data_IF_162349096751
#
_entry.id   IF_162349096751
#
_cell.length_a   1.000
_cell.length_b   1.000
_cell.length_c   1.000
_cell.angle_alpha   90.00
_cell.angle_beta   90.00
_cell.angle_gamma   90.00
#
_symmetry.space_group_name_H-M   'P 1'
#
loop_
_entity.id
_entity.type
_entity.pdbx_description
1 polymer ?
#
# COMPACT_ATOMS: atom_id res chain seq x y z
N UNK A 1 -1.26 5.61 -7.78
CA UNK A 1 -1.45 4.78 -9.31
C UNK A 1 -2.57 4.97 -9.98
N UNK A 2 -3.83 6.20 -9.50
CA UNK A 2 -4.88 6.21 -9.72
C UNK A 2 -4.94 7.43 -10.77
N UNK A 3 -4.00 7.02 -11.88
CA UNK A 3 -3.72 8.07 -12.91
C UNK A 3 -4.41 7.31 -13.92
N UNK A 4 -4.09 6.25 -13.93
CA UNK A 4 -4.78 4.90 -14.87
C UNK A 4 -5.69 4.23 -14.68
N UNK A 5 -7.10 5.39 -14.55
CA UNK A 5 -8.29 5.57 -14.60
C UNK A 5 -8.34 6.05 -16.36
N UNK A 6 -7.68 6.63 -16.97
CA UNK A 6 -7.78 6.50 -18.73
C UNK A 6 -7.72 5.14 -19.27
N UNK A 7 -6.80 4.17 -18.76
CA UNK A 7 -6.55 3.22 -19.37
C UNK A 7 -8.20 2.12 -19.26
N UNK A 8 -8.85 2.47 -18.12
CA UNK A 8 -10.21 1.62 -18.21
C UNK A 8 -10.92 2.92 -19.02
N UNK A 9 -10.96 3.79 -19.64
CA UNK A 9 -12.26 4.54 -20.33
C UNK A 9 -11.66 4.32 -21.57
N UNK A 10 -10.34 4.38 -21.80
CA UNK A 10 -9.74 4.73 -23.22
C UNK A 10 -9.16 3.01 -24.03
N UNK A 11 -8.92 2.48 -23.15
CA UNK A 11 -8.21 0.95 -23.85
C UNK A 11 -9.12 -0.04 -23.15
N UNK A 12 -9.78 -0.37 -22.22
CA UNK A 12 -10.04 -1.47 -21.55
C UNK A 12 -11.93 -1.32 -21.85
N UNK A 13 -12.75 -0.31 -21.11
CA UNK A 13 -13.47 0.07 -21.80
C UNK A 13 -14.36 -0.45 -23.26
N UNK A 14 -13.62 0.18 -24.38
CA UNK A 14 -13.86 0.36 -25.74
C UNK A 14 -13.31 -0.83 -26.17
N UNK A 15 -12.45 -1.82 -25.72
CA UNK A 15 -11.72 -3.01 -26.52
C UNK A 15 -12.31 -3.92 -25.98
N UNK A 16 -12.89 -4.01 -24.90
CA UNK A 16 -13.04 -5.55 -24.23
C UNK A 16 -14.36 -5.39 -23.86
N UNK A 17 -15.03 -4.32 -23.26
CA UNK A 17 -16.25 -4.42 -22.97
C UNK A 17 -16.44 -4.47 -21.45
N UNK A 18 -15.60 -4.20 -20.86
CA UNK A 18 -15.47 -3.93 -19.19
C UNK A 18 -16.01 -2.96 -18.72
N UNK A 19 -16.65 -3.02 -17.17
CA UNK A 19 -17.16 -2.35 -16.73
C UNK A 19 -15.99 -1.17 -16.30
N UNK A 20 -16.16 0.40 -16.54
CA UNK A 20 -15.48 1.73 -15.93
C UNK A 20 -14.89 1.19 -14.73
N UNK A 21 -15.95 0.56 -14.14
CA UNK A 21 -14.98 0.64 -12.59
C UNK A 21 -13.81 -0.38 -12.21
N UNK A 22 -13.48 -1.19 -13.52
CA UNK A 22 -12.38 -1.80 -14.06
C UNK A 22 -10.96 -1.00 -14.00
N UNK A 23 -11.24 0.80 -13.69
CA UNK A 23 -10.17 1.53 -13.83
C UNK A 23 -9.39 1.83 -12.30
N UNK A 24 -10.55 1.82 -11.15
CA UNK A 24 -10.24 1.45 -10.18
C UNK A 24 -9.29 0.47 -9.33
N UNK A 25 -9.11 -0.73 -10.38
CA UNK A 25 -8.95 -2.58 -9.82
C UNK A 25 -7.54 -2.17 -9.64
N UNK A 26 -6.76 -1.46 -10.67
CA UNK A 26 -5.09 -1.73 -10.47
C UNK A 26 -4.69 -0.96 -9.25
N UNK A 27 -5.43 0.15 -8.42
CA UNK A 27 -4.67 0.72 -6.79
C UNK A 27 -5.27 0.12 -5.93
N UNK A 28 -6.52 -0.67 -5.98
CA UNK A 28 -6.92 -1.73 -5.32
C UNK A 28 -6.11 -3.07 -5.04
N UNK A 29 -5.45 -3.69 -6.00
CA UNK A 29 -4.95 -4.80 -6.67
C UNK A 29 -3.42 -4.20 -6.13
N UNK A 30 -2.45 -3.46 -6.91
CA UNK A 30 -1.21 -3.22 -6.37
C UNK A 30 -1.05 -2.60 -5.32
N UNK A 31 -1.68 -1.14 -4.77
CA UNK A 31 -1.11 -0.55 -3.71
C UNK A 31 -1.72 -1.31 -2.67
N UNK A 32 -3.02 -1.03 -2.86
CA UNK A 32 -4.15 -1.39 -1.74
C UNK A 32 -3.63 -3.25 -1.29
N UNK A 33 -3.57 -3.88 -2.25
CA UNK A 33 -2.83 -5.00 -2.12
C UNK A 33 -4.00 -5.54 -1.82
N UNK A 34 -4.17 -7.23 -1.57
CA UNK A 34 -4.94 -8.18 -1.22
C UNK A 34 -6.09 -8.02 0.05
N UNK A 35 -5.36 -7.12 0.87
CA UNK A 35 -6.03 -6.78 2.03
C UNK A 35 -7.42 -5.82 1.64
N UNK A 36 -7.67 -4.59 0.15
CA UNK A 36 -8.48 -3.98 0.19
C UNK A 36 -8.98 -4.54 -0.91
N UNK A 37 -8.64 -5.39 -1.79
CA UNK A 37 -9.08 -6.40 -2.50
C UNK A 37 -10.21 -7.04 -2.15
N UNK A 38 -9.69 -7.84 -1.27
CA UNK A 38 -11.22 -8.66 -0.47
C UNK A 38 -11.87 -7.75 0.32
N UNK A 39 -11.41 -6.58 1.30
CA UNK A 39 -12.72 -5.40 1.49
C UNK A 39 -13.46 -4.95 1.03
N UNK A 40 -13.05 -4.56 -0.54
CA UNK A 40 -13.94 -4.34 -1.16
C UNK A 40 -15.15 -5.35 -1.69
N UNK A 41 -14.88 -6.50 -1.73
CA UNK A 41 -15.62 -7.38 -2.33
C UNK A 41 -17.17 -7.03 -2.29
N UNK A 42 -17.36 -6.65 -1.02
CA UNK A 42 -19.39 -6.33 -0.74
C UNK A 42 -19.97 -5.12 -1.37
N UNK A 43 -18.32 -3.96 -1.63
CA UNK A 43 -19.13 -2.98 -2.42
C UNK A 43 -19.02 -3.02 -4.02
N UNK A 44 -18.04 -3.53 -3.93
CA UNK A 44 -17.92 -4.13 -5.86
C UNK A 44 -19.48 -5.14 -6.25
N UNK A 45 -19.76 -6.09 -5.04
CA UNK A 45 -20.84 -6.85 -5.48
C UNK A 45 -22.48 -5.94 -5.24
N UNK A 46 -22.16 -5.57 -4.51
CA UNK A 46 -23.86 -4.13 -4.39
C UNK A 46 -23.77 -3.54 -5.08
N UNK A 47 -22.38 -3.36 -6.04
CA UNK A 47 -22.79 -1.91 -7.37
C UNK A 47 -22.68 -2.71 -8.42
N UNK A 48 -22.75 -3.72 -8.52
CA UNK A 48 -23.13 -4.98 -9.26
C UNK A 48 -22.05 -5.36 -10.23
N UNK A 49 -20.96 -4.92 -9.98
CA UNK A 49 -19.52 -5.25 -10.45
C UNK A 49 -18.59 -6.74 -9.60
N UNK A 50 -19.39 -7.48 -9.76
CA UNK A 50 -19.03 -9.10 -9.26
C UNK A 50 -17.61 -9.69 -9.69
N UNK A 51 -17.06 -9.16 -10.83
CA UNK A 51 -15.82 -10.37 -11.09
C UNK A 51 -14.96 -9.09 -11.00
N UNK A 52 -15.36 -7.52 -10.27
CA UNK A 52 -13.75 -6.49 -9.97
C UNK A 52 -13.61 -7.27 -8.98
N UNK A 53 -14.17 -7.93 -7.70
CA UNK A 53 -12.80 -8.17 -6.78
C UNK A 53 -12.15 -9.92 -7.09
N UNK A 54 -12.62 -10.51 -7.64
CA UNK A 54 -11.55 -11.77 -8.28
C UNK A 54 -10.76 -10.69 -9.36
N UNK A 55 -10.95 -9.97 -9.83
CA UNK A 55 -9.82 -9.48 -10.90
C UNK A 55 -8.99 -8.51 -9.71
N UNK A 56 -9.38 -8.29 -8.89
CA UNK A 56 -8.72 -6.97 -7.69
C UNK A 56 -7.73 -7.96 -7.17
N UNK A 57 -7.86 -9.31 -7.09
CA UNK A 57 -6.96 -10.16 -6.31
C UNK A 57 -6.28 -10.93 -7.08
N UNK A 58 -6.51 -11.15 -7.97
CA UNK A 58 -5.36 -11.70 -9.14
C UNK A 58 -4.37 -10.15 -9.18
N UNK A 59 -4.73 -9.63 -9.87
CA UNK A 59 -4.18 -7.99 -9.88
C UNK A 59 -3.12 -7.84 -8.43
N UNK A 60 -3.25 -8.05 -7.51
CA UNK A 60 -2.84 -7.90 -6.11
C UNK A 60 -2.04 -9.34 -6.18
N UNK A 61 -1.90 -10.35 -6.54
CA UNK A 61 -1.54 -11.58 -6.60
C UNK A 61 -0.45 -11.44 -7.68
N UNK A 62 -0.31 -10.88 -8.57
CA UNK A 62 0.84 -10.21 -10.04
C UNK A 62 1.38 -9.55 -9.39
N UNK A 63 0.79 -7.95 -8.87
CA UNK A 63 1.51 -7.77 -8.25
C UNK A 63 2.70 -7.47 -7.14
N UNK A 64 1.75 -8.02 -6.04
CA UNK A 64 3.08 -8.66 -5.17
C UNK A 64 4.35 -9.38 -5.68
N UNK A 65 3.96 -10.77 -6.21
CA UNK A 65 4.98 -11.59 -6.91
C UNK A 65 5.82 -10.50 -7.99
N UNK A 66 5.48 -10.04 -8.91
CA UNK A 66 6.07 -9.21 -9.63
C UNK A 66 7.21 -8.10 -8.67
N UNK A 67 5.88 -7.57 -7.80
CA UNK A 67 7.08 -6.42 -6.70
C UNK A 67 8.62 -7.01 -6.10
N UNK A 68 8.05 -8.43 -5.56
CA UNK A 68 9.17 -9.19 -5.10
C UNK A 68 10.72 -9.35 -6.31
N UNK A 69 10.28 -9.74 -7.23
CA UNK A 69 10.89 -10.73 -8.45
C UNK A 69 11.64 -9.28 -9.05
N UNK A 70 11.08 -8.64 -9.54
CA UNK A 70 11.57 -6.94 -9.79
C UNK A 70 12.40 -6.43 -9.30
N UNK A 71 11.44 -6.08 -8.18
CA UNK A 71 12.45 -5.15 -6.93
C UNK A 71 13.60 -6.23 -6.58
N UNK A 72 13.98 -7.46 -6.73
CA UNK A 72 14.78 -8.07 -5.98
C UNK A 72 16.35 -8.14 -7.45
N UNK A 73 15.30 -7.81 -8.70
CA UNK A 73 16.28 -8.18 -9.74
C UNK A 73 16.69 -6.84 -10.23
N UNK A 74 16.13 -6.09 -9.75
CA UNK A 74 16.73 -4.24 -9.62
C UNK A 74 17.75 -4.15 -8.66
N UNK A 75 17.53 -4.45 -7.73
CA UNK A 75 18.70 -4.32 -6.52
C UNK A 75 20.47 -5.13 -7.10
N UNK A 76 19.70 -6.13 -7.35
CA UNK A 76 21.11 -7.09 -8.43
C UNK A 76 21.74 -5.77 -9.29
N UNK A 77 20.72 -5.49 -10.15
CA UNK A 77 20.75 -4.77 -11.06
C UNK A 77 21.78 -3.12 -10.54
N UNK A 78 21.02 -2.63 -9.51
CA UNK A 78 21.61 -1.24 -9.32
C UNK A 78 23.00 -1.31 -8.41
N UNK A 79 23.13 -2.75 -7.58
CA UNK A 79 24.95 -3.01 -6.65
C UNK A 79 25.68 -3.26 -8.20
N UNK A 80 25.42 -3.88 -9.05
CA UNK A 80 26.50 -4.20 -10.55
C UNK A 80 26.66 -2.84 -11.03
N UNK A 81 26.00 -2.05 -11.03
CA UNK A 81 25.94 -0.49 -11.54
C UNK A 81 26.24 0.53 -10.90
N UNK A 82 26.45 0.35 -9.41
CA UNK A 82 27.07 1.11 -8.65
C UNK A 82 25.81 1.93 -8.34
N UNK A 83 24.51 1.94 -8.21
CA UNK A 83 23.49 2.82 -7.81
C UNK A 83 23.37 2.65 -6.87
N UNK A 84 23.24 1.97 -5.54
CA UNK A 84 23.37 1.64 -4.62
C UNK A 84 24.49 2.23 -3.49
N UNK A 85 24.00 3.21 -2.65
CA UNK A 85 24.98 3.57 -1.82
C UNK A 85 25.69 2.79 -0.42
N UNK A 86 24.86 1.75 -0.41
CA UNK A 86 24.74 1.74 1.24
C UNK A 86 25.87 0.19 0.90
N UNK A 87 25.02 -0.81 -0.61
CA UNK A 87 25.27 -2.09 -0.89
C UNK A 87 26.23 -1.99 -1.94
N UNK A 88 27.68 -2.69 -1.98
CA UNK A 88 28.57 -2.40 -2.51
C UNK A 88 29.07 -3.61 -3.22
N UNK A 89 29.33 -3.44 -4.74
CA UNK A 89 30.01 -4.76 -5.26
C UNK A 89 30.61 -5.60 -4.57
N UNK A 90 31.24 -5.54 -3.39
CA UNK A 90 32.40 -6.53 -2.77
C UNK A 90 31.62 -6.95 -1.16
N UNK A 91 29.91 -6.94 -0.99
CA UNK A 91 29.77 -7.70 -0.27
C UNK A 91 29.19 -9.32 -0.37
N UNK A 92 30.42 -10.26 -0.38
CA UNK A 92 30.11 -11.89 -0.24
C UNK A 92 28.77 -11.56 1.10
N UNK A 93 27.88 -11.86 0.95
CA UNK A 93 26.82 -12.24 2.24
C UNK A 93 27.40 -13.58 2.49
N UNK A 94 28.00 -13.99 3.79
CA UNK A 94 27.77 -15.13 4.58
C UNK A 94 27.00 -16.18 4.03
N UNK A 95 27.36 -17.14 4.00
CA UNK A 95 26.51 -18.53 3.67
C UNK A 95 25.27 -18.48 4.65
N UNK A 96 25.47 -17.87 5.88
CA UNK A 96 24.48 -17.88 6.43
C UNK A 96 23.49 -16.90 6.17
N UNK A 97 24.10 -15.51 6.05
CA UNK A 97 22.96 -14.94 5.75
C UNK A 97 22.25 -14.85 4.29
N UNK A 98 22.70 -16.07 3.01
CA UNK A 98 22.34 -16.06 1.80
C UNK A 98 21.37 -17.21 2.39
N UNK A 99 21.57 -17.78 3.53
CA UNK A 99 20.26 -18.68 3.90
C UNK A 99 19.17 -18.28 4.73
N UNK A 100 19.17 -16.98 4.75
CA UNK A 100 18.50 -16.13 5.60
C UNK A 100 17.91 -16.55 7.03
N UNK A 101 18.77 -17.42 7.29
CA UNK A 101 19.07 -18.07 8.72
C UNK A 101 19.59 -17.48 9.87
N UNK A 102 19.27 -16.66 10.94
CA UNK A 102 20.47 -16.53 11.99
C UNK A 102 21.64 -17.58 12.45
N UNK A 103 22.18 -17.06 12.83
CA UNK A 103 23.66 -18.40 13.39
C UNK A 103 22.88 -18.33 14.86
N UNK A 104 23.19 -19.44 15.68
CA UNK A 104 23.16 -20.21 16.58
C UNK A 104 23.53 -18.69 17.70
N UNK A 105 24.84 -18.08 17.77
CA UNK A 105 25.20 -17.24 18.54
C UNK A 105 24.59 -15.85 18.43
N UNK A 106 23.30 -15.57 17.23
CA UNK A 106 22.95 -14.62 16.69
C UNK A 106 21.46 -14.23 17.27
N UNK A 107 21.01 -13.20 18.43
CA UNK A 107 19.93 -13.23 19.12
C UNK A 107 19.28 -11.64 18.73
N UNK A 108 17.90 -11.79 17.80
CA UNK A 108 16.85 -10.57 17.60
C UNK A 108 15.66 -10.55 18.64
N UNK A 109 15.53 -9.55 19.34
CA UNK A 109 14.34 -9.62 20.09
C UNK A 109 13.24 -9.60 19.22
N UNK A 110 12.04 -10.75 19.47
CA UNK A 110 10.76 -10.89 18.86
C UNK A 110 9.74 -9.56 19.18
N UNK A 111 9.94 -9.29 19.92
CA UNK A 111 9.39 -8.08 21.30
C UNK A 111 9.46 -8.07 22.50
N UNK A 112 8.70 -7.08 23.05
CA UNK A 112 9.16 -6.88 24.67
C UNK A 112 7.59 -7.34 25.06
N UNK A 113 8.28 -8.49 26.29
CA UNK A 113 6.99 -8.84 27.15
C UNK A 113 6.45 -7.55 27.40
N UNK A 114 5.35 -7.11 27.28
CA UNK A 114 4.20 -5.91 27.86
C UNK A 114 3.75 -6.36 29.26
N UNK A 115 3.40 -7.64 29.22
CA UNK A 115 2.81 -7.96 30.56
C UNK A 115 3.16 -9.08 31.32
N UNK A 116 3.14 -9.18 32.43
CA UNK A 116 3.48 -10.50 32.71
C UNK A 116 2.78 -11.48 32.92
N UNK A 117 3.27 -12.69 32.20
CA UNK A 117 2.50 -14.30 31.76
C UNK A 117 2.04 -14.81 32.30
N UNK A 118 2.30 -14.73 34.01
CA UNK A 118 1.09 -14.74 35.09
C UNK A 118 -0.57 -13.93 35.25
N UNK A 119 -0.42 -12.77 34.61
CA UNK A 119 -1.46 -11.83 34.75
C UNK A 119 -2.42 -11.80 32.90
N UNK A 120 -1.51 -11.84 31.87
CA UNK A 120 -2.27 -11.86 31.31
C UNK A 120 -0.99 -11.78 29.96
N UNK A 121 -1.40 -12.85 29.01
CA UNK A 121 -0.28 -13.36 27.87
C UNK A 121 -0.05 -12.03 26.84
N UNK A 122 1.43 -11.74 26.66
CA UNK A 122 1.54 -10.36 25.83
C UNK A 122 0.78 -10.60 24.53
N UNK A 123 0.87 -11.77 23.79
CA UNK A 123 0.33 -11.64 22.35
C UNK A 123 -0.93 -11.26 22.46
N UNK A 124 -1.82 -11.90 23.73
CA UNK A 124 -3.25 -11.76 23.64
C UNK A 124 -3.96 -10.42 23.74
N UNK A 125 -2.73 -9.89 24.86
CA UNK A 125 -2.57 -8.78 25.47
C UNK A 125 -2.80 -8.05 23.95
N UNK A 126 -2.06 -7.97 22.93
CA UNK A 126 -1.78 -7.04 21.48
C UNK A 126 -2.85 -7.61 20.39
N UNK A 127 -3.32 -8.77 20.29
CA UNK A 127 -4.64 -8.86 19.77
C UNK A 127 -5.61 -8.15 20.10
N UNK A 128 -6.00 -8.72 21.51
CA UNK A 128 -6.91 -7.55 22.08
C UNK A 128 -6.64 -5.70 22.05
N UNK A 129 -5.38 -5.25 21.67
CA UNK A 129 -5.69 -4.37 21.70
C UNK A 129 -5.77 -3.71 20.25
N UNK A 130 -5.69 -4.40 19.67
CA UNK A 130 -6.18 -4.77 17.97
C UNK A 130 -7.38 -4.94 17.81
N UNK A 131 -8.28 -5.71 17.89
CA UNK A 131 -9.36 -5.77 18.23
C UNK A 131 -10.39 -4.39 18.77
N UNK A 132 -9.83 -4.05 20.11
CA UNK A 132 -10.04 -3.17 20.39
C UNK A 132 -10.34 -1.49 19.14
N UNK A 133 -9.40 -1.39 18.36
CA UNK A 133 -8.76 -0.66 17.77
C UNK A 133 -10.09 -0.78 16.27
N UNK A 134 -9.87 -2.01 16.09
CA UNK A 134 -10.97 -2.51 14.60
C UNK A 134 -12.49 -1.87 15.45
N UNK A 135 -13.29 -2.36 16.51
CA UNK A 135 -14.29 -2.04 17.51
C UNK A 135 -14.52 -0.11 16.90
N UNK A 136 -13.31 0.27 17.79
CA UNK A 136 -13.67 1.81 17.53
C UNK A 136 -13.36 2.32 16.02
N UNK A 137 -13.38 1.44 15.40
CA UNK A 137 -13.37 1.91 13.74
C UNK A 137 -14.81 1.34 13.31
N UNK A 138 -15.15 0.31 13.55
CA UNK A 138 -16.91 0.13 13.06
C UNK A 138 -17.40 1.06 14.19
N UNK A 139 -17.58 0.91 15.28
CA UNK A 139 -18.52 2.40 15.75
C UNK A 139 -18.51 3.72 14.96
N UNK A 140 -17.22 3.77 14.69
CA UNK A 140 -17.33 5.20 14.07
C UNK A 140 -17.90 5.30 12.40
N UNK A 141 -18.04 4.22 11.94
CA UNK A 141 -18.85 3.89 10.89
C UNK A 141 -19.89 3.65 10.95
N UNK A 142 -20.40 3.06 11.75
CA UNK A 142 -21.50 2.54 12.06
C UNK A 142 -22.10 4.02 12.90
N UNK A 143 -21.64 4.72 13.35
CA UNK A 143 -22.09 6.19 13.81
C UNK A 143 -22.11 7.06 12.23
N UNK A 144 -21.26 7.19 11.46
CA UNK A 144 -21.49 8.07 10.31
C UNK A 144 -22.57 7.72 9.23
N UNK A 145 -22.63 6.11 9.22
CA UNK A 145 -24.01 5.29 8.85
C UNK A 145 -25.06 5.82 9.24
N UNK A 146 -25.14 6.08 10.49
CA UNK A 146 -26.77 6.53 11.31
C UNK A 146 -26.65 7.93 10.98
N UNK A 147 -26.09 8.61 11.11
CA UNK A 147 -26.31 10.51 11.01
C UNK A 147 -26.44 10.81 9.34
N UNK A 148 -25.78 9.99 8.20
CA UNK A 148 -26.17 9.88 6.77
C UNK A 148 -27.67 9.52 6.95
N UNK A 149 -27.79 8.45 7.53
CA UNK A 149 -29.22 8.16 7.77
C UNK A 149 -30.20 9.17 8.07
N UNK A 150 -29.99 9.84 9.29
CA UNK A 150 -30.74 10.85 9.34
C UNK A 150 -30.90 12.21 9.12
N UNK A 151 -29.80 12.08 8.39
CA UNK A 151 -29.37 13.53 7.52
C UNK A 151 -30.09 13.69 6.07
N UNK A 152 -29.25 12.92 5.49
CA UNK A 152 -29.24 13.38 4.13
C UNK A 152 -29.46 12.16 2.83
N UNK A 153 -29.60 10.74 3.54
CA UNK A 153 -30.02 9.49 2.87
C UNK A 153 -31.53 9.88 2.25
N UNK A 154 -32.29 10.65 2.35
CA UNK A 154 -33.52 10.85 2.04
C UNK A 154 -33.41 11.69 0.64
N UNK A 155 -32.17 12.27 0.21
CA UNK A 155 -31.63 13.52 -1.07
C UNK A 155 -31.28 12.03 -2.01
N UNK A 156 -31.84 12.19 -3.04
CA UNK A 156 -31.84 11.40 -4.18
C UNK A 156 -30.76 12.14 -5.03
N UNK A 157 -29.50 11.66 -5.54
CA UNK A 157 -29.00 11.58 -6.98
C UNK A 157 -29.80 11.45 -8.21
N UNK A 158 -30.42 11.86 -8.92
CA UNK A 158 -31.17 11.24 -10.08
C UNK A 158 -32.26 10.52 -10.20
N UNK A 159 -32.47 9.84 -11.13
CA UNK A 159 -33.85 9.65 -11.00
C UNK A 159 -34.45 8.43 -9.53
N UNK A 160 -33.53 7.68 -8.99
CA UNK A 160 -33.70 6.33 -8.22
C UNK A 160 -32.31 5.96 -7.73
N UNK A 161 -31.20 6.74 -7.29
CA UNK A 161 -30.11 6.56 -6.59
C UNK A 161 -30.04 7.39 -5.14
N UNK A 162 -30.38 7.13 -4.08
CA UNK A 162 -30.52 7.78 -2.70
C UNK A 162 -28.63 8.20 -2.63
N UNK A 163 -28.17 9.45 -1.65
CA UNK A 163 -27.16 9.82 -1.51
C UNK A 163 -26.73 8.60 -0.20
N UNK A 164 -26.04 7.94 -0.19
CA UNK A 164 -25.45 6.87 0.42
C UNK A 164 -24.31 6.96 0.30
N UNK A 165 -23.29 7.59 1.19
CA UNK A 165 -21.84 7.88 0.54
C UNK A 165 -21.11 6.80 1.57
N UNK A 166 -21.69 6.54 2.96
CA UNK A 166 -20.67 5.58 4.17
C UNK A 166 -21.38 4.49 4.12
N UNK A 167 -22.43 4.13 3.24
CA UNK A 167 -23.12 2.67 3.22
C UNK A 167 -22.37 2.32 2.62
N UNK A 168 -21.46 3.03 1.03
CA UNK A 168 -20.20 1.89 0.41
C UNK A 168 -18.62 2.03 1.18
N UNK A 169 -18.59 2.85 2.10
CA UNK A 169 -17.39 2.90 3.10
C UNK A 169 -17.03 1.89 3.43
N UNK A 170 -15.65 0.78 3.25
CA UNK A 170 -15.21 -0.70 3.71
C UNK A 170 -15.01 0.07 5.42
N UNK A 171 -14.69 -1.19 6.34
CA UNK A 171 -14.49 -0.85 7.84
C UNK A 171 -13.05 -0.68 8.03
N UNK A 172 -12.03 -0.88 7.02
CA UNK A 172 -10.73 -0.77 7.20
C UNK A 172 -9.84 -0.11 7.35
N UNK A 173 -10.45 1.40 6.50
CA UNK A 173 -10.06 2.60 7.21
C UNK A 173 -10.48 3.14 7.84
N UNK A 174 -11.52 2.80 8.35
CA UNK A 174 -12.64 3.53 9.66
C UNK A 174 -11.56 2.46 11.11
N UNK A 175 -11.11 1.53 10.84
CA UNK A 175 -9.98 0.68 11.69
C UNK A 175 -8.78 1.36 11.69
N UNK A 176 -7.89 1.79 10.55
CA UNK A 176 -7.23 2.24 10.85
C UNK A 176 -7.31 3.39 11.91
N UNK A 177 -8.42 4.27 11.59
CA UNK A 177 -8.14 5.74 11.96
C UNK A 177 -8.35 5.22 13.71
N UNK A 178 -9.56 4.01 14.10
CA UNK A 178 -9.67 3.55 15.41
C UNK A 178 -8.10 2.97 16.07
N UNK A 179 -7.52 2.43 15.04
CA UNK A 179 -5.78 2.75 15.85
C UNK A 179 -5.59 3.79 16.10
N UNK A 180 -5.25 5.09 15.58
CA UNK A 180 -4.49 5.89 15.99
C UNK A 180 -5.27 6.60 16.92
N UNK A 181 -6.72 6.64 16.95
CA UNK A 181 -7.56 6.89 18.15
C UNK A 181 -6.48 6.25 19.17
N UNK A 182 -6.64 4.73 19.28
CA UNK A 182 -6.43 4.26 20.41
C UNK A 182 -4.99 4.52 21.19
N UNK A 183 -3.84 4.77 19.61
CA UNK A 183 -2.63 4.84 19.74
C UNK A 183 -2.43 6.67 20.95
N UNK A 184 -3.26 7.42 20.65
CA UNK A 184 -3.84 8.55 20.91
C UNK A 184 -3.97 8.76 22.54
N UNK A 185 -5.26 7.80 22.51
CA UNK A 185 -5.64 7.86 24.36
C UNK A 185 -4.46 7.01 24.67
N UNK A 186 -3.64 6.15 24.89
CA UNK A 186 -2.70 5.21 25.29
C UNK A 186 -1.68 6.14 25.95
N UNK A 187 -1.55 7.22 24.74
CA UNK A 187 -0.41 8.59 25.16
C UNK A 187 -0.80 8.91 26.09
N UNK A 188 -2.00 9.70 26.05
CA UNK A 188 -2.77 10.68 26.68
C UNK A 188 -2.91 9.62 28.22
N UNK A 189 -2.61 8.70 28.52
CA UNK A 189 -3.03 7.97 30.06
C UNK A 189 -1.72 7.62 29.99
N UNK A 190 -0.55 7.59 29.17
CA UNK A 190 0.95 7.44 29.67
C UNK A 190 1.19 5.76 29.74
N UNK A 191 0.12 4.95 29.43
CA UNK A 191 0.44 3.40 29.05
C UNK A 191 0.77 3.09 27.60
N UNK A 192 0.93 3.88 26.77
CA UNK A 192 2.00 3.51 25.49
C UNK A 192 2.66 2.47 25.33
N UNK A 193 3.12 2.52 26.55
CA UNK A 193 4.45 1.27 26.95
C UNK A 193 4.14 -0.15 27.26
N UNK A 194 3.03 -0.41 26.86
CA UNK A 194 1.85 -1.75 26.84
C UNK A 194 1.83 -1.88 25.84
N UNK A 195 1.82 -1.03 24.75
CA UNK A 195 1.95 -1.41 22.89
C UNK A 195 3.42 -1.60 23.10
N UNK A 196 3.93 -2.92 22.18
CA UNK A 196 5.26 -2.83 21.33
C UNK A 196 5.13 -3.17 19.97
N UNK A 197 5.64 -1.96 19.74
CA UNK A 197 5.72 -2.25 17.83
C UNK A 197 6.29 -3.89 17.30
N UNK A 198 7.22 -4.04 17.78
CA UNK A 198 7.69 -5.46 17.50
C UNK A 198 7.05 -6.45 17.43
N UNK A 199 6.30 -6.97 18.33
CA UNK A 199 4.82 -7.82 18.77
C UNK A 199 3.58 -7.25 17.21
N UNK A 200 2.99 -6.12 17.76
CA UNK A 200 2.60 -5.33 16.18
C UNK A 200 2.63 -6.03 14.79
N UNK A 201 4.09 -5.80 14.79
CA UNK A 201 4.58 -6.54 13.61
C UNK A 201 4.42 -7.69 12.80
N UNK A 202 4.59 -8.70 14.56
CA UNK A 202 4.59 -10.13 14.16
C UNK A 202 3.09 -10.41 13.67
N UNK A 203 2.19 -9.76 14.47
CA UNK A 203 0.68 -10.09 13.92
C UNK A 203 0.43 -9.48 12.82
N UNK A 204 0.99 -9.03 12.68
CA UNK A 204 0.29 -7.92 10.77
C UNK A 204 1.13 -9.36 9.37
N UNK A 205 2.57 -9.23 10.11
CA UNK A 205 2.84 -10.59 9.47
C UNK A 205 2.26 -11.70 9.26
N UNK A 206 1.67 -12.22 10.42
CA UNK A 206 1.14 -13.63 10.56
C UNK A 206 0.01 -13.63 9.59
N UNK A 207 -1.05 -12.23 10.19
CA UNK A 207 -2.25 -11.88 9.37
C UNK A 207 -2.42 -11.87 7.94
N UNK A 208 -1.07 -10.63 7.60
CA UNK A 208 -0.99 -10.71 5.92
C UNK A 208 -0.59 -12.25 5.41
N UNK A 209 0.42 -12.99 5.78
CA UNK A 209 0.32 -14.99 5.31
C UNK A 209 -0.74 -15.23 5.27
N UNK A 210 -1.80 -15.37 6.44
CA UNK A 210 -3.07 -16.13 5.97
C UNK A 210 -3.98 -15.24 4.90
N UNK A 211 -4.13 -14.05 5.07
CA UNK A 211 -4.61 -13.06 4.10
C UNK A 211 -4.34 -13.66 2.31
N UNK A 212 -3.21 -13.55 2.30
CA UNK A 212 -2.24 -13.84 0.85
C UNK A 212 -2.78 -15.60 1.11
N UNK A 213 -2.49 -16.49 1.75
CA UNK A 213 -3.12 -17.86 1.38
C UNK A 213 -4.62 -17.69 0.73
N UNK A 214 -5.76 -17.35 1.73
CA UNK A 214 -6.86 -16.86 1.47
C UNK A 214 -7.53 -16.83 -0.19
N UNK A 215 -6.75 -15.14 -0.27
CA UNK A 215 -7.12 -14.55 -1.03
C UNK A 215 -6.26 -15.75 -2.80
N UNK A 216 -5.02 -16.53 -2.86
CA UNK A 216 -4.91 -17.21 -3.46
C UNK A 216 -5.85 -18.34 -3.70
N UNK A 217 -6.66 -18.78 -2.43
CA UNK A 217 -6.96 -20.03 -2.59
C UNK A 217 -8.72 -19.80 -2.70
N UNK A 218 -9.03 -18.34 -3.19
CA UNK A 218 -10.79 -17.46 -3.19
C UNK A 218 -10.50 -17.57 -4.26
N UNK A 219 -9.26 -16.99 -5.31
CA UNK A 219 -9.21 -16.10 -6.79
C UNK A 219 -10.08 -17.42 -7.74
N UNK A 220 -10.87 -16.98 -8.34
CA UNK A 220 -11.45 -17.57 -9.55
C UNK A 220 -10.81 -17.70 -11.01
N UNK A 221 -10.23 -18.39 -10.50
CA UNK A 221 -9.84 -18.35 -12.52
C UNK A 221 -10.94 -18.26 -13.19
N UNK A 222 -11.90 -18.88 -13.26
CA UNK A 222 -13.14 -18.49 -14.47
C UNK A 222 -12.98 -16.61 -14.70
N UNK A 223 -13.25 -15.87 -13.66
CA UNK A 223 -13.46 -14.36 -13.49
C UNK A 223 -12.36 -13.97 -14.24
N UNK A 224 -10.90 -14.35 -14.10
CA UNK A 224 -9.59 -13.72 -14.75
C UNK A 224 -9.80 -14.46 -16.32
N UNK A 225 -9.88 -15.68 -16.88
CA UNK A 225 -10.24 -15.84 -17.87
C UNK A 225 -11.29 -15.54 -18.94
N UNK A 226 -12.56 -14.92 -18.31
CA UNK A 226 -13.30 -14.26 -19.00
C UNK A 226 -12.66 -12.79 -18.91
N UNK A 227 -12.29 -12.09 -18.74
CA UNK A 227 -11.38 -11.01 -18.47
C UNK A 227 -10.28 -11.12 -18.69
N UNK A 228 -9.66 -11.54 -19.07
CA UNK A 228 -7.93 -11.50 -19.47
C UNK A 228 -7.70 -10.26 -19.88
N UNK A 229 -7.84 -9.84 -20.89
CA UNK A 229 -7.54 -8.84 -21.38
C UNK A 229 -7.09 -7.34 -20.72
N UNK A 230 -8.73 -7.29 -19.79
CA UNK A 230 -8.33 -6.46 -19.02
C UNK A 230 -7.44 -6.14 -17.81
N UNK A 231 -7.19 -7.77 -17.44
CA UNK A 231 -6.42 -8.34 -16.00
C UNK A 231 -4.85 -8.05 -16.93
N UNK A 232 -4.41 -8.78 -17.82
CA UNK A 232 -3.16 -8.75 -18.49
C UNK A 232 -2.97 -6.78 -18.69
N UNK A 233 -3.37 -5.94 -19.55
CA UNK A 233 -3.49 -4.65 -19.53
C UNK A 233 -3.45 -3.74 -18.01
N UNK A 234 -3.76 -4.11 -16.89
CA UNK A 234 -3.77 -3.40 -15.82
C UNK A 234 -2.66 -4.17 -14.98
N UNK A 235 -2.17 -5.36 -14.95
CA UNK A 235 -1.15 -5.70 -14.30
C UNK A 235 0.02 -5.33 -14.89
N UNK A 236 0.05 -5.40 -16.37
CA UNK A 236 1.02 -5.63 -17.08
C UNK A 236 1.46 -3.59 -17.11
N UNK A 237 0.37 -2.67 -17.44
CA UNK A 237 0.93 -1.32 -17.17
C UNK A 237 0.65 -1.10 -15.86
N UNK A 238 0.78 -1.61 -14.84
CA UNK A 238 1.11 -1.45 -13.46
C UNK A 238 2.25 -2.02 -13.14
N UNK A 239 3.03 -3.08 -13.45
CA UNK A 239 4.49 -3.14 -13.69
C UNK A 239 5.06 -2.01 -14.35
N UNK A 240 4.89 -1.64 -15.83
CA UNK A 240 5.66 -0.72 -16.02
C UNK A 240 5.77 0.66 -15.92
N UNK A 241 4.82 1.14 -14.99
CA UNK A 241 4.70 2.66 -14.87
C UNK A 241 5.41 2.46 -13.51
N UNK A 242 5.46 1.35 -12.54
CA UNK A 242 6.59 1.56 -11.07
C UNK A 242 7.75 1.76 -11.84
N UNK A 243 7.94 0.50 -13.27
CA UNK A 243 9.40 0.29 -13.51
C UNK A 243 10.05 1.63 -14.02
N UNK A 244 8.62 2.70 -15.11
CA UNK A 244 9.29 4.22 -15.18
C UNK A 244 9.50 5.14 -14.18
N UNK A 245 8.40 5.08 -13.02
CA UNK A 245 8.57 6.14 -11.99
C UNK A 245 10.12 5.59 -11.18
N UNK A 246 10.43 5.03 -10.81
CA UNK A 246 11.20 4.25 -10.15
C UNK A 246 13.11 4.35 -11.12
N UNK A 247 12.77 4.13 -12.17
CA UNK A 247 14.15 4.13 -13.22
C UNK A 247 14.37 5.41 -13.56
N UNK A 248 13.66 6.34 -13.69
CA UNK A 248 13.25 7.46 -14.41
C UNK A 248 12.87 8.51 -13.36
N UNK A 249 11.57 8.45 -12.76
CA UNK A 249 11.45 9.81 -12.02
C UNK A 249 11.95 9.70 -10.60
N UNK A 250 12.67 8.92 -9.68
CA UNK A 250 13.49 8.47 -8.30
C UNK A 250 14.55 9.26 -8.29
N UNK A 251 15.54 8.99 -9.89
CA UNK A 251 16.57 9.48 -9.38
C UNK A 251 16.76 10.68 -9.34
N UNK A 252 15.75 11.53 -10.37
CA UNK A 252 16.10 13.24 -10.69
C UNK A 252 15.08 13.55 -9.60
N UNK A 253 14.51 13.03 -8.72
CA UNK A 253 13.70 14.08 -7.78
C UNK A 253 14.32 13.44 -6.09
N UNK A 254 15.09 12.14 -5.90
CA UNK A 254 14.96 12.15 -4.25
C UNK A 254 16.72 12.39 -3.99
N UNK A 255 17.22 12.72 -5.09
CA UNK A 255 19.08 13.03 -4.61
C UNK A 255 19.66 12.14 -4.44
N UNK A 256 19.96 11.72 -2.96
CA UNK A 256 20.90 11.01 -2.27
C UNK A 256 20.03 9.50 -1.72
N UNK A 257 20.68 8.59 -1.71
CA UNK A 257 19.67 7.16 -1.04
C UNK A 257 18.76 7.33 -1.97
N UNK A 258 18.61 7.59 -3.50
CA UNK A 258 17.69 7.71 -4.37
C UNK A 258 16.76 6.02 -4.18
N UNK A 259 17.94 5.09 -4.37
CA UNK A 259 17.83 3.96 -4.95
C UNK A 259 16.81 2.88 -3.62
N UNK A 260 17.87 2.78 -2.03
CA UNK A 260 17.22 2.96 -1.04
C UNK A 260 15.91 3.04 -0.84
N UNK A 261 15.49 4.79 -0.69
CA UNK A 261 14.79 4.95 -0.65
C UNK A 261 13.26 5.13 -1.83
N UNK A 262 13.98 4.73 -3.42
CA UNK A 262 12.90 4.32 -4.19
C UNK A 262 12.47 2.84 -4.52
N UNK A 263 13.30 2.23 -4.11
CA UNK A 263 12.95 0.68 -4.18
C UNK A 263 11.99 0.27 -2.56
N UNK A 264 11.57 1.06 -1.96
CA UNK A 264 10.60 0.99 -0.85
C UNK A 264 9.63 0.96 -1.37
N UNK A 265 9.12 2.32 -1.82
CA UNK A 265 8.18 2.99 -2.82
C UNK A 265 7.81 2.17 -3.86
N UNK A 266 8.56 1.48 -4.74
CA UNK A 266 8.40 0.65 -5.99
C UNK A 266 7.61 -0.81 -5.49
N UNK A 267 7.98 -1.45 -4.18
CA UNK A 267 8.28 -2.75 -3.58
C UNK A 267 6.01 -2.35 -2.96
N UNK A 268 6.30 -0.92 -2.21
CA UNK A 268 4.83 -0.93 -1.87
C UNK A 268 3.75 -0.47 -2.64
N UNK A 269 3.86 0.15 -4.10
CA UNK A 269 3.00 0.36 -4.96
C UNK A 269 2.98 -0.76 -5.84
N UNK A 270 3.91 -1.63 -5.60
CA UNK A 270 3.80 -2.91 -6.36
C UNK A 270 3.19 -3.86 -5.37
N UNK A 271 3.04 -3.99 -4.14
CA UNK A 271 2.27 -4.95 -2.85
C UNK A 271 1.57 -4.01 -1.61
N UNK A 272 2.19 -4.44 -0.59
CA UNK A 272 2.01 -3.49 0.31
C UNK A 272 3.28 -3.15 1.12
N UNK A 273 2.87 -2.07 2.02
CA UNK A 273 3.76 -1.61 2.80
C UNK A 273 5.17 -2.41 3.30
N UNK A 274 4.75 -3.48 3.72
CA UNK A 274 5.78 -4.94 4.10
C UNK A 274 6.98 -5.11 3.37
N UNK A 275 6.04 -5.41 1.98
CA UNK A 275 6.95 -5.54 0.83
C UNK A 275 7.75 -4.69 0.40
N UNK A 276 7.45 -3.10 0.28
CA UNK A 276 8.53 -2.63 0.34
C UNK A 276 9.88 -1.97 1.95
N UNK A 277 9.12 -2.67 2.47
CA UNK A 277 9.72 -2.69 3.69
C UNK A 277 11.03 -3.87 3.45
N UNK A 278 10.38 -5.42 3.35
CA UNK A 278 11.61 -6.28 2.59
C UNK A 278 12.60 -5.68 1.79
N UNK A 279 12.30 -4.96 0.76
CA UNK A 279 13.26 -4.90 -0.61
C UNK A 279 14.12 -3.60 0.29
N UNK A 280 13.74 -2.70 1.11
CA UNK A 280 14.47 -1.95 1.86
C UNK A 280 15.50 -2.60 2.97
N UNK A 281 15.10 -3.49 3.39
CA UNK A 281 16.03 -4.01 4.22
C UNK A 281 17.11 -4.93 3.70
N UNK A 282 16.94 -5.11 2.31
CA UNK A 282 17.82 -5.54 1.75
C UNK A 282 19.17 -4.96 1.01
N UNK A 283 18.61 -3.74 0.61
CA UNK A 283 19.23 -2.28 0.61
C UNK A 283 20.34 -2.01 1.17
N UNK A 284 19.20 -1.85 2.92
CA UNK A 284 20.21 -1.02 3.87
C UNK A 284 19.73 -1.80 5.15
N UNK A 285 20.31 -3.14 5.41
CA UNK A 285 20.11 -4.01 6.39
C UNK A 285 20.09 -3.41 7.83
N UNK A 286 21.37 -2.61 8.05
CA UNK A 286 21.54 -2.04 9.21
C UNK A 286 20.62 -0.52 9.64
N UNK A 287 19.80 -0.17 8.89
CA UNK A 287 18.75 1.13 8.69
C UNK A 287 19.57 2.58 8.53
N UNK A 288 21.20 2.16 8.17
CA UNK A 288 22.07 3.30 8.21
C UNK A 288 21.79 4.71 7.82
N UNK A 289 20.81 4.21 6.42
CA UNK A 289 20.30 5.49 5.94
C UNK A 289 19.26 5.93 6.38
N UNK A 290 18.95 7.20 5.93
CA UNK A 290 17.56 8.12 6.45
C UNK A 290 16.29 7.06 5.64
N UNK A 291 16.32 6.41 4.65
CA UNK A 291 15.20 5.94 4.01
C UNK A 291 14.32 5.49 4.96
N UNK A 292 14.39 4.56 5.58
CA UNK A 292 13.13 3.58 6.81
C UNK A 292 13.11 4.99 7.39
N UNK A 293 13.75 6.06 7.92
CA UNK A 293 12.72 6.86 8.54
C UNK A 293 11.85 7.68 7.69
N UNK A 294 12.44 8.41 6.41
CA UNK A 294 11.75 9.00 5.47
C UNK A 294 10.78 8.15 4.85
N UNK A 295 10.51 7.06 4.47
CA UNK A 295 9.63 6.28 4.54
C UNK A 295 8.63 6.16 5.21
N UNK A 296 9.17 5.90 6.35
CA UNK A 296 7.85 5.59 8.12
C UNK A 296 7.31 7.36 8.14
N UNK A 297 7.58 8.32 7.77
CA UNK A 297 7.25 9.74 8.02
C UNK A 297 5.97 10.20 7.16
N UNK A 298 6.52 9.50 5.99
CA UNK A 298 5.59 9.09 4.44
C UNK A 298 4.50 8.97 4.70
N UNK A 299 4.42 7.50 5.64
CA UNK A 299 2.84 6.38 5.53
C UNK A 299 2.28 6.82 6.70
N UNK A 300 2.66 8.08 7.54
CA UNK A 300 1.56 8.52 8.68
C UNK A 300 0.61 9.49 7.61
N UNK A 301 0.98 10.15 6.52
CA UNK A 301 0.03 11.10 5.91
C UNK A 301 -0.50 10.14 5.17
N UNK A 302 0.43 9.20 4.14
CA UNK A 302 -0.04 8.65 2.80
C UNK A 302 -0.90 7.49 2.88
N UNK A 303 -1.22 6.41 3.88
CA UNK A 303 -1.86 5.41 3.94
C UNK A 303 -3.32 5.57 4.21
N UNK A 304 -3.76 6.67 5.39
CA UNK A 304 -5.30 6.85 5.46
C UNK A 304 -5.83 7.28 4.15
N UNK A 305 -5.30 7.62 2.74
CA UNK A 305 -5.67 8.48 2.04
C UNK A 305 -5.67 7.29 0.73
N UNK A 306 -4.33 6.78 0.39
CA UNK A 306 -3.86 5.98 -0.59
C UNK A 306 -3.06 4.44 0.09
N UNK A 307 -2.99 3.73 -1.16
CA UNK A 307 -2.91 2.19 -0.78
C UNK A 307 -3.72 1.85 0.03
N UNK A 308 -4.95 1.62 0.12
CA UNK A 308 -5.95 1.00 0.45
C UNK A 308 -6.45 1.97 1.44
N UNK A 309 -6.59 3.34 1.49
CA UNK A 309 -6.70 4.66 2.46
C UNK A 309 -8.10 4.68 1.62
N UNK A 310 -8.98 5.93 2.25
CA UNK A 310 -10.30 6.70 1.97
C UNK A 310 -10.12 6.36 0.28
N UNK A 311 -9.23 7.01 0.12
CA UNK A 311 -9.54 7.69 -1.55
C UNK A 311 -9.26 6.30 -2.31
N UNK A 312 -8.69 5.62 -2.23
CA UNK A 312 -8.28 3.71 -2.82
C UNK A 312 -9.69 3.21 -2.80
N UNK A 313 -10.54 3.46 -1.33
CA UNK A 313 -11.93 2.75 -1.75
C UNK A 313 -12.95 3.47 -1.78
N UNK A 314 -12.98 4.97 -1.94
CA UNK A 314 -13.99 5.57 -2.74
C UNK A 314 -13.69 5.29 -4.06
N UNK A 315 -12.60 5.00 -4.24
CA UNK A 315 -12.60 4.95 -6.25
C UNK A 315 -13.25 4.41 -6.95
N UNK A 316 -14.31 3.03 -6.24
CA UNK A 316 -15.30 2.56 -7.35
C UNK A 316 -16.28 3.18 -7.25
N UNK A 317 -16.96 3.52 -5.81
CA UNK A 317 -18.28 4.18 -5.46
C UNK A 317 -18.64 5.10 -6.70
N UNK A 318 -17.34 6.23 -6.20
CA UNK A 318 -16.85 7.59 -7.59
C UNK A 318 -17.24 6.85 -8.66
N UNK A 319 -16.75 6.29 -9.34
CA UNK A 319 -16.32 5.61 -10.62
C UNK A 319 -18.04 5.49 -10.79
N UNK A 320 -18.65 4.72 -9.57
CA UNK A 320 -20.58 4.20 -10.47
C UNK A 320 -20.72 5.46 -10.39
N UNK A 321 -21.01 6.36 -9.29
CA UNK A 321 -22.07 7.86 -9.25
C UNK A 321 -21.55 8.76 -10.16
N UNK A 322 -20.40 8.76 -10.60
CA UNK A 322 -20.06 10.15 -11.21
C UNK A 322 -19.26 9.77 -12.98
N UNK A 323 -19.03 9.12 -13.20
CA UNK A 323 -18.33 7.90 -14.24
C UNK A 323 -16.96 7.91 -13.87
N UNK A 324 -15.98 7.64 -14.74
CA UNK A 324 -14.26 7.35 -14.80
C UNK A 324 -13.52 8.90 -15.06
N UNK A 325 -14.68 9.68 -15.87
CA UNK A 325 -13.46 11.14 -16.10
C UNK A 325 -13.01 12.03 -15.01
N UNK A 326 -14.13 12.18 -14.01
CA UNK A 326 -13.57 13.05 -13.01
C UNK A 326 -12.49 13.10 -11.98
N UNK A 327 -12.87 11.36 -11.66
CA UNK A 327 -11.86 10.85 -10.80
C UNK A 327 -10.54 10.87 -11.59
N UNK A 328 -10.37 10.51 -12.95
CA UNK A 328 -9.20 10.69 -13.76
C UNK A 328 -8.38 11.43 -13.63
N UNK A 329 -9.79 12.58 -13.87
CA UNK A 329 -8.81 14.22 -14.02
C UNK A 329 -8.32 15.09 -13.12
N UNK A 330 -8.85 14.66 -11.57
CA UNK A 330 -8.61 15.21 -10.45
C UNK A 330 -6.64 14.21 -10.31
N UNK A 331 -6.81 12.81 -10.38
CA UNK A 331 -5.46 12.12 -9.82
C UNK A 331 -4.56 12.22 -11.17
N UNK A 332 -5.10 12.67 -12.10
CA UNK A 332 -4.21 13.19 -13.13
C UNK A 332 -3.08 14.63 -12.59
N UNK A 333 -4.32 15.73 -12.23
CA UNK A 333 -3.84 16.99 -12.17
C UNK A 333 -2.99 16.44 -10.78
N UNK A 334 -3.50 15.87 -9.59
CA UNK A 334 -2.36 15.75 -9.06
C UNK A 334 -1.42 14.77 -9.07
N UNK A 335 -0.92 13.96 -9.95
CA UNK A 335 0.11 13.36 -10.32
C UNK A 335 1.05 14.09 -11.22
N UNK A 336 0.17 15.46 -12.51
CA UNK A 336 1.23 15.89 -12.63
C UNK A 336 1.40 17.09 -11.94
N UNK A 337 1.25 17.36 -10.84
CA UNK A 337 1.29 18.60 -9.83
C UNK A 337 2.57 18.33 -8.82
N UNK A 338 2.17 16.85 -8.45
CA UNK A 338 3.62 16.25 -7.72
C UNK A 338 4.57 15.75 -8.75
N UNK A 339 4.56 15.34 -9.90
CA UNK A 339 6.16 15.08 -11.09
C UNK A 339 6.53 16.55 -11.52
N UNK A 340 5.67 17.94 -11.48
CA UNK A 340 6.07 18.87 -11.69
C UNK A 340 7.19 19.87 -10.37
N UNK A 341 6.49 19.51 -9.17
CA UNK A 341 6.75 19.72 -8.23
C UNK A 341 8.24 19.11 -7.87
N UNK A 342 8.44 17.62 -8.03
CA UNK A 342 9.32 16.98 -7.89
C UNK A 342 10.40 17.44 -8.60
N UNK A 343 9.97 17.23 -10.19
CA UNK A 343 11.38 17.94 -11.01
C UNK A 343 11.99 19.62 -11.24
N UNK A 344 10.54 19.94 -10.95
CA UNK A 344 10.94 21.58 -10.59
C UNK A 344 11.53 22.45 -9.39
N UNK A 345 11.17 21.77 -8.49
CA UNK A 345 11.05 22.05 -7.33
C UNK A 345 12.16 21.39 -6.06
N UNK A 346 12.09 20.05 -5.97
CA UNK A 346 12.79 19.24 -5.01
C UNK A 346 13.67 18.93 -6.14
N UNK A 347 13.85 18.50 -7.05
CA UNK A 347 14.93 17.52 -7.75
C UNK A 347 16.45 18.88 -7.71
N UNK A 348 15.79 19.95 -8.24
CA UNK A 348 17.68 21.01 -8.48
C UNK A 348 18.10 20.91 -7.24
N UNK A 349 17.36 20.60 -6.37
CA UNK A 349 17.96 21.09 -4.73
C UNK A 349 18.75 20.02 -3.96
N UNK A 350 17.51 18.58 -4.23
CA UNK A 350 18.27 17.09 -4.06
C UNK A 350 19.62 17.08 -4.84
N UNK A 351 20.05 17.31 -6.07
CA UNK A 351 21.17 17.31 -6.71
C UNK A 351 21.90 18.09 -6.32
N UNK A 352 21.55 19.70 -6.43
CA UNK A 352 22.58 20.46 -5.67
C UNK A 352 23.05 19.67 -4.27
N UNK A 353 22.69 19.46 -3.58
CA UNK A 353 22.83 18.49 -1.72
C UNK A 353 23.76 17.79 -2.31
N UNK A 354 23.64 16.34 -3.25
CA UNK A 354 24.15 15.50 -4.07
C UNK A 354 25.20 16.09 -3.96
N UNK A 355 25.55 16.73 -4.67
CA UNK A 355 26.79 17.53 -5.37
C UNK A 355 27.85 17.89 -4.43
N UNK A 356 27.26 18.89 -3.48
CA UNK A 356 28.23 19.39 -2.12
C UNK A 356 28.67 18.17 -1.55
N UNK A 357 28.10 17.19 -1.23
CA UNK A 357 28.41 15.94 -0.31
C UNK A 357 29.48 14.87 -0.84
N UNK A 358 29.37 14.61 -2.36
CA UNK A 358 30.49 14.09 -3.32
C UNK A 358 31.26 14.87 -3.26
N UNK A 359 31.34 16.56 -3.57
CA UNK A 359 32.75 17.52 -3.10
C UNK A 359 33.29 17.18 -1.72
N UNK A 360 32.38 17.05 -0.24
CA UNK A 360 33.02 16.76 0.75
C UNK A 360 33.92 15.43 0.56
N UNK A 361 33.26 13.92 -0.16
CA UNK A 361 34.63 13.16 0.25
C UNK A 361 35.59 12.87 -0.84
N UNK A 362 35.62 13.69 -1.96
CA UNK A 362 36.73 13.89 -2.65
C UNK A 362 38.21 14.78 -2.39
#
# INVERSE_FOLDING_TARGET
>A
MESFCWCSALIIVPFFGSSPMTGGLIEIGFEGGHGTATGMRDVMTRLGFNEGADLAVGIATVGLVSGIIVGIALINWGVRNGKTEILKNDVQLSIDEQRGLFRKDEYYSAGKMTSRPASVEPLSLHIAIMALAILIGWLILEGLRWIEHATYASIMIGENTPLEIFSYVPLFPMALIGGVILQLIAKALGVSHVIDPQMMLRIQGWALDFLVISAIATVSIKAVGENLGAFLVLSVGGIVINLVLFLWLTPRVIGRFWFERGIGDLGQSMGVTATGVILMRITDPDASSPAFEAFGYKQLIFEPFFGGGLVTAMAIPIIYLTGVWPLFFVMLTVFVVAVLAGLFHFGPKEQRDREAWLAQQA
#
